data_IF_380099856826
#
_entry.id   IF_380099856826
#
_cell.length_a   1.000
_cell.length_b   1.000
_cell.length_c   1.000
_cell.angle_alpha   90.00
_cell.angle_beta   90.00
_cell.angle_gamma   90.00
#
_symmetry.space_group_name_H-M   'P 1'
#
loop_
_entity.id
_entity.type
_entity.pdbx_description
1 polymer ?
#
# COMPACT_ATOMS: atom_id res chain seq x y z
N UNK A 1 -24.13 13.57 19.75
CA UNK A 1 -23.37 14.08 21.25
C UNK A 1 -24.51 14.65 21.88
N UNK A 2 -25.09 13.69 23.03
CA UNK A 2 -25.93 14.38 24.06
C UNK A 2 -25.52 15.68 24.61
N UNK A 3 -25.95 16.89 24.01
CA UNK A 3 -25.77 18.08 24.79
C UNK A 3 -26.72 18.03 25.82
N UNK A 4 -25.78 18.08 27.12
CA UNK A 4 -26.49 18.68 28.50
C UNK A 4 -26.57 19.60 28.79
N UNK A 5 -27.57 20.28 29.20
CA UNK A 5 -27.82 21.77 29.52
C UNK A 5 -26.39 22.07 30.05
N UNK A 6 -26.38 23.32 30.28
CA UNK A 6 -25.29 24.21 30.59
C UNK A 6 -25.49 24.19 32.11
N UNK A 7 -26.84 24.18 32.81
CA UNK A 7 -27.39 24.77 33.92
C UNK A 7 -26.98 22.72 35.03
N UNK A 8 -26.79 21.87 33.97
CA UNK A 8 -26.98 20.99 34.92
C UNK A 8 -25.45 20.20 34.82
N UNK A 9 -24.92 21.13 33.90
CA UNK A 9 -23.12 20.68 34.01
C UNK A 9 -22.58 21.27 34.90
N UNK A 10 -23.40 22.51 35.13
CA UNK A 10 -22.49 23.49 36.23
C UNK A 10 -22.89 23.38 37.60
N UNK A 11 -24.27 22.45 37.40
CA UNK A 11 -24.45 22.22 39.37
C UNK A 11 -23.52 20.55 39.34
N UNK A 12 -23.64 19.86 38.36
CA UNK A 12 -22.63 18.45 38.73
C UNK A 12 -21.35 18.63 38.58
N UNK A 13 -20.67 19.72 37.97
CA UNK A 13 -19.29 20.46 38.13
C UNK A 13 -18.75 21.17 39.62
N UNK A 14 -19.79 21.98 40.11
CA UNK A 14 -19.53 22.43 41.41
C UNK A 14 -19.65 21.09 42.37
N UNK A 15 -21.03 20.49 42.14
CA UNK A 15 -20.93 19.79 43.48
C UNK A 15 -19.94 18.57 44.05
N UNK A 16 -19.59 18.39 42.43
CA UNK A 16 -17.81 17.87 42.79
C UNK A 16 -16.39 18.10 42.28
N UNK A 17 -16.49 19.53 42.46
CA UNK A 17 -14.74 19.65 42.24
C UNK A 17 -14.57 19.93 43.41
N UNK A 18 -14.62 20.12 44.54
CA UNK A 18 -14.13 20.42 45.53
C UNK A 18 -13.88 18.67 46.03
N UNK A 19 -14.04 17.69 45.56
CA UNK A 19 -13.88 16.25 45.53
C UNK A 19 -12.68 16.17 44.73
N UNK A 20 -13.06 16.37 43.55
CA UNK A 20 -11.98 15.85 42.66
C UNK A 20 -10.38 16.93 42.37
N UNK A 21 -10.80 18.05 42.60
CA UNK A 21 -9.94 18.67 42.50
C UNK A 21 -8.43 18.20 42.85
N UNK A 22 -8.58 18.42 44.52
CA UNK A 22 -7.55 17.80 45.20
C UNK A 22 -6.72 16.25 44.90
N UNK A 23 -7.90 15.34 44.36
CA UNK A 23 -7.39 14.26 43.70
C UNK A 23 -6.74 14.19 42.22
N UNK A 24 -7.20 15.40 41.39
CA UNK A 24 -6.46 15.20 39.84
C UNK A 24 -5.36 16.13 40.72
N UNK A 25 -5.39 16.96 40.84
CA UNK A 25 -3.87 17.94 41.59
C UNK A 25 -2.97 16.54 41.64
N UNK A 26 -3.13 15.99 42.67
CA UNK A 26 -2.15 14.80 43.21
C UNK A 26 -1.85 14.03 42.03
N UNK A 27 -2.62 13.41 41.35
CA UNK A 27 -2.27 12.22 39.86
C UNK A 27 -1.97 12.87 39.35
N UNK A 28 -1.98 14.04 38.55
CA UNK A 28 -2.22 14.99 37.60
C UNK A 28 -1.15 14.50 36.40
N UNK A 29 -0.01 13.99 36.63
CA UNK A 29 1.30 13.31 35.78
C UNK A 29 0.87 12.28 35.34
N UNK A 30 0.61 11.64 36.62
CA UNK A 30 0.13 10.23 36.11
C UNK A 30 -1.51 9.51 35.06
N UNK A 31 -2.35 10.44 35.21
CA UNK A 31 -3.43 10.79 34.82
C UNK A 31 -3.65 10.96 33.23
N UNK A 32 -2.64 11.79 33.48
CA UNK A 32 -2.60 12.82 32.05
C UNK A 32 -1.69 11.33 31.29
N UNK A 33 -0.68 11.07 31.47
CA UNK A 33 0.50 10.02 30.76
C UNK A 33 -0.79 8.67 30.45
N UNK A 34 -1.67 8.31 31.62
CA UNK A 34 -2.10 7.08 30.68
C UNK A 34 -3.91 7.71 29.99
N UNK A 35 -4.34 9.01 29.73
CA UNK A 35 -5.20 9.53 29.36
C UNK A 35 -4.83 9.90 27.63
N UNK A 36 -3.32 10.07 27.79
CA UNK A 36 -2.52 10.18 26.57
C UNK A 36 -2.28 9.40 26.09
N UNK A 37 -1.53 7.91 26.51
CA UNK A 37 -1.78 7.09 26.28
C UNK A 37 -2.77 6.01 25.68
N UNK A 38 -4.13 6.11 26.55
CA UNK A 38 -5.37 5.59 25.51
C UNK A 38 -5.88 5.93 24.71
N UNK A 39 -5.79 7.72 24.08
CA UNK A 39 -6.26 8.49 23.46
C UNK A 39 -5.07 8.15 22.11
N UNK A 40 -3.62 7.77 22.31
CA UNK A 40 -2.82 7.52 21.32
C UNK A 40 -3.37 6.30 20.36
N UNK A 41 -3.67 5.29 21.57
CA UNK A 41 -3.63 4.08 20.99
C UNK A 41 -5.55 3.90 20.21
N UNK A 42 -6.41 4.28 21.11
CA UNK A 42 -7.50 4.80 20.74
C UNK A 42 -7.76 5.28 19.01
N UNK A 43 -6.60 6.71 19.02
CA UNK A 43 -6.50 7.24 17.99
C UNK A 43 -5.97 6.21 16.50
N UNK A 44 -4.89 5.50 17.19
CA UNK A 44 -4.30 4.82 16.59
C UNK A 44 -5.08 3.91 16.15
N UNK A 45 -5.92 2.85 16.75
CA UNK A 45 -6.97 1.88 16.37
C UNK A 45 -8.00 1.86 15.21
N UNK A 46 -8.19 3.28 15.43
CA UNK A 46 -9.48 4.14 14.65
C UNK A 46 -8.92 4.42 13.26
N UNK A 47 -7.58 5.03 12.90
CA UNK A 47 -7.61 5.67 12.02
C UNK A 47 -6.43 4.99 10.93
N UNK A 48 -5.52 4.54 11.55
CA UNK A 48 -4.34 3.69 11.22
C UNK A 48 -4.45 2.08 10.95
N UNK A 49 -5.83 1.44 11.39
CA UNK A 49 -6.11 0.54 10.89
C UNK A 49 -4.76 -0.82 11.27
N UNK A 50 -3.91 -0.58 12.01
CA UNK A 50 -2.75 -1.01 12.31
C UNK A 50 -2.05 -1.80 11.32
N UNK A 51 -2.18 -1.18 10.54
CA UNK A 51 -1.09 -1.25 8.92
C UNK A 51 -0.45 -0.07 8.86
N UNK A 52 1.18 0.40 9.28
CA UNK A 52 1.61 1.49 9.27
C UNK A 52 2.21 1.74 8.05
N UNK A 53 2.64 0.84 7.09
CA UNK A 53 3.12 1.19 6.09
C UNK A 53 2.54 1.59 4.70
N UNK A 54 1.32 0.73 5.45
CA UNK A 54 0.01 1.28 4.55
C UNK A 54 -0.37 2.95 4.06
N UNK A 55 -0.46 3.05 5.83
CA UNK A 55 -0.43 4.67 6.05
C UNK A 55 0.69 5.29 5.70
N UNK A 56 1.61 4.89 5.40
CA UNK A 56 2.96 5.41 4.89
C UNK A 56 3.11 5.91 3.52
N UNK A 57 2.63 4.77 2.67
CA UNK A 57 2.26 4.50 1.42
C UNK A 57 0.93 5.69 0.71
N UNK A 58 0.19 5.86 1.63
CA UNK A 58 -0.81 6.74 1.59
C UNK A 58 -0.75 8.33 1.76
N UNK A 59 0.25 8.45 2.56
CA UNK A 59 0.68 9.78 3.13
C UNK A 59 1.16 10.22 2.38
N UNK A 60 2.76 9.95 2.30
CA UNK A 60 3.97 10.24 1.80
C UNK A 60 4.44 9.66 0.48
N UNK A 61 4.04 8.45 0.02
CA UNK A 61 4.28 7.58 -1.10
C UNK A 61 5.48 7.12 -0.78
N UNK A 62 5.91 6.97 -0.01
CA UNK A 62 7.34 5.90 0.25
C UNK A 62 7.20 5.17 1.72
N UNK A 63 8.02 4.20 1.97
CA UNK A 63 7.68 3.54 3.24
C UNK A 63 9.15 4.07 3.90
N UNK A 64 8.87 4.69 5.36
CA UNK A 64 10.07 4.65 6.33
C UNK A 64 10.13 3.54 7.18
N UNK A 65 9.48 2.95 7.27
CA UNK A 65 9.58 1.97 7.50
C UNK A 65 9.82 0.10 6.74
N UNK A 66 9.63 -0.69 7.42
CA UNK A 66 9.78 -2.04 6.18
C UNK A 66 8.96 -1.98 5.37
N UNK A 67 9.13 -2.41 4.38
CA UNK A 67 8.66 -2.72 3.29
C UNK A 67 7.44 -3.94 3.61
N UNK A 68 5.95 -3.40 3.14
CA UNK A 68 4.65 -4.24 3.78
C UNK A 68 5.24 -5.52 2.66
N UNK A 69 6.24 -5.73 1.89
CA UNK A 69 6.32 -7.15 0.97
C UNK A 69 7.51 -7.54 1.60
N UNK A 70 8.51 -6.91 2.33
CA UNK A 70 9.45 -7.86 3.17
C UNK A 70 9.00 -8.69 3.80
N UNK A 71 8.15 -9.15 4.75
CA UNK A 71 7.49 -10.23 5.00
C UNK A 71 6.92 -11.08 4.10
N UNK A 72 7.03 -10.93 3.00
CA UNK A 72 6.39 -11.95 1.73
C UNK A 72 7.31 -13.48 1.78
N UNK A 73 6.61 -14.62 2.20
CA UNK A 73 6.89 -16.26 1.95
C UNK A 73 7.52 -15.44 -0.01
N UNK A 74 8.77 -15.52 -0.06
CA UNK A 74 9.65 -15.52 -1.95
C UNK A 74 9.28 -16.52 -2.16
N UNK A 75 9.47 -17.59 -1.49
CA UNK A 75 9.36 -19.01 -2.15
C UNK A 75 8.10 -19.87 -2.28
N UNK A 76 7.25 -19.22 -1.44
CA UNK A 76 5.75 -19.56 -2.23
C UNK A 76 5.14 -19.05 -3.71
N UNK A 77 5.63 -17.81 -3.56
CA UNK A 77 5.09 -17.37 -4.41
C UNK A 77 5.84 -17.14 -5.97
N UNK A 78 7.27 -18.07 -5.83
CA UNK A 78 8.16 -17.94 -6.93
C UNK A 78 8.64 -16.96 -7.46
N UNK A 79 9.24 -15.62 -6.29
CA UNK A 79 9.17 -14.69 -6.31
C UNK A 79 11.17 -14.15 -6.50
N UNK A 80 11.79 -13.40 -6.79
CA UNK A 80 13.00 -13.59 -7.03
C UNK A 80 12.77 -11.93 -6.57
N UNK A 81 14.05 -11.35 -6.69
CA UNK A 81 14.44 -9.97 -6.11
C UNK A 81 15.01 -9.56 -7.53
N UNK A 82 14.70 -7.96 -7.89
CA UNK A 82 14.88 -7.65 -9.06
C UNK A 82 17.00 -7.49 -9.24
N UNK A 83 17.14 -7.03 -7.98
CA UNK A 83 19.01 -6.96 -7.89
C UNK A 83 19.69 -8.45 -8.57
N UNK A 84 18.77 -9.35 -7.64
CA UNK A 84 19.68 -10.82 -7.67
C UNK A 84 19.35 -11.22 -9.47
N UNK A 85 18.52 -10.53 -10.04
CA UNK A 85 18.20 -10.73 -11.73
C UNK A 85 19.39 -10.25 -12.41
N UNK A 86 19.99 -11.05 -13.12
CA UNK A 86 20.88 -10.98 -14.31
C UNK A 86 20.81 -9.60 -15.03
N UNK A 87 21.25 -8.76 -15.37
CA UNK A 87 21.22 -7.01 -15.95
C UNK A 87 20.99 -7.62 -17.29
N UNK A 88 20.96 -8.67 -17.75
CA UNK A 88 20.70 -9.20 -19.29
C UNK A 88 20.00 -10.37 -19.07
N UNK A 89 18.80 -10.47 -20.32
CA UNK A 89 17.92 -11.69 -20.24
C UNK A 89 18.64 -12.81 -20.61
N UNK A 90 18.58 -14.10 -19.72
CA UNK A 90 18.97 -15.39 -19.45
C UNK A 90 18.13 -16.01 -20.71
N UNK A 91 19.11 -16.42 -21.52
CA UNK A 91 18.37 -18.02 -22.48
C UNK A 91 18.32 -19.09 -21.88
N UNK A 92 17.02 -19.82 -21.59
CA UNK A 92 16.79 -20.64 -20.85
C UNK A 92 16.68 -21.94 -21.96
N UNK A 93 16.09 -21.59 -23.21
CA UNK A 93 16.71 -22.96 -24.52
C UNK A 93 16.55 -22.13 -25.71
N UNK A 94 17.17 -23.15 -26.55
CA UNK A 94 16.99 -22.42 -28.01
C UNK A 94 16.25 -23.58 -28.65
N UNK A 95 14.97 -23.19 -29.43
CA UNK A 95 14.01 -23.55 -30.03
C UNK A 95 14.17 -23.26 -31.73
N UNK A 96 13.99 -24.72 -32.67
CA UNK A 96 14.19 -24.17 -33.98
C UNK A 96 12.20 -24.04 -34.68
N UNK A 97 12.71 -22.70 -34.62
CA UNK A 97 11.02 -22.35 -35.71
C UNK A 97 11.30 -21.52 -37.23
N UNK A 98 10.53 -22.36 -37.72
CA UNK A 98 10.58 -22.28 -39.15
C UNK A 98 12.20 -22.49 -39.86
N UNK A 99 12.97 -23.25 -39.06
CA UNK A 99 14.46 -23.12 -39.74
C UNK A 99 15.58 -22.19 -39.10
N UNK A 100 14.72 -21.06 -38.03
CA UNK A 100 15.40 -20.03 -37.23
C UNK A 100 15.79 -20.46 -35.96
N UNK A 101 16.56 -20.53 -35.62
CA UNK A 101 17.13 -20.74 -34.09
C UNK A 101 16.31 -19.44 -33.17
N UNK A 102 15.61 -19.56 -32.55
CA UNK A 102 14.70 -18.57 -31.47
C UNK A 102 15.33 -19.03 -30.15
N UNK A 103 15.85 -17.95 -29.37
CA UNK A 103 16.09 -18.41 -27.65
C UNK A 103 14.56 -18.02 -27.14
N UNK A 104 14.54 -18.62 -26.15
CA UNK A 104 13.42 -18.24 -25.28
C UNK A 104 13.93 -17.80 -23.88
N UNK A 105 13.85 -16.89 -23.67
CA UNK A 105 14.04 -16.27 -22.12
C UNK A 105 13.19 -16.89 -21.09
N UNK A 106 14.23 -16.93 -19.96
CA UNK A 106 14.24 -17.53 -18.81
C UNK A 106 12.81 -16.07 -17.98
N UNK A 107 11.81 -16.64 -17.70
CA UNK A 107 11.02 -15.74 -17.33
C UNK A 107 11.31 -15.57 -15.61
N UNK A 108 10.88 -14.45 -15.09
CA UNK A 108 11.19 -14.60 -13.69
C UNK A 108 9.79 -13.85 -12.93
N UNK A 109 9.20 -13.79 -11.83
CA UNK A 109 8.46 -13.19 -10.96
C UNK A 109 8.87 -12.48 -9.88
N UNK A 110 8.68 -10.75 -10.25
CA UNK A 110 9.33 -10.28 -8.92
C UNK A 110 7.74 -9.35 -8.87
N UNK A 111 7.99 -8.99 -7.53
CA UNK A 111 6.84 -8.54 -6.68
C UNK A 111 6.60 -6.98 -6.48
N UNK A 112 5.97 -6.26 -6.50
CA UNK A 112 6.19 -4.43 -6.01
C UNK A 112 4.70 -4.13 -5.53
N UNK A 113 4.91 -2.73 -5.02
CA UNK A 113 3.68 -2.01 -4.64
C UNK A 113 4.12 -1.12 -5.91
N UNK A 114 2.68 -0.27 -6.97
CA UNK A 114 2.42 0.14 -7.87
C UNK A 114 2.79 1.49 -6.99
N UNK A 115 3.57 2.21 -7.91
CA UNK A 115 3.89 3.77 -7.33
C UNK A 115 3.37 4.83 -8.48
N UNK A 116 3.24 4.39 -9.61
CA UNK A 116 2.84 5.50 -10.60
C UNK A 116 2.37 4.53 -11.97
N UNK A 117 1.98 5.02 -13.08
CA UNK A 117 1.72 4.09 -14.38
C UNK A 117 1.81 5.15 -15.40
N UNK A 118 2.60 4.84 -16.66
CA UNK A 118 2.09 5.60 -17.91
C UNK A 118 1.46 4.64 -18.98
N UNK A 119 0.58 5.65 -19.30
CA UNK A 119 -0.67 4.88 -20.40
C UNK A 119 0.01 4.92 -22.06
N UNK A 120 0.75 6.13 -22.27
CA UNK A 120 1.26 6.25 -23.19
C UNK A 120 2.53 5.23 -23.38
N UNK A 121 3.27 5.23 -22.29
CA UNK A 121 4.48 4.32 -22.52
C UNK A 121 4.29 3.00 -22.16
N UNK A 122 3.25 2.12 -22.11
CA UNK A 122 2.72 1.45 -20.78
C UNK A 122 3.56 0.69 -20.15
N UNK A 123 3.57 1.67 -19.42
CA UNK A 123 4.91 1.55 -18.02
C UNK A 123 4.40 1.62 -16.90
N UNK A 124 4.62 1.05 -15.76
CA UNK A 124 4.18 0.59 -14.26
C UNK A 124 5.33 0.49 -13.56
N UNK A 125 5.48 2.01 -12.75
CA UNK A 125 6.37 1.77 -11.68
C UNK A 125 6.03 1.19 -10.59
N UNK A 126 7.10 0.39 -9.80
CA UNK A 126 6.73 -0.82 -9.42
C UNK A 126 7.91 -0.02 -7.94
N UNK A 127 7.99 -0.24 -6.39
CA UNK A 127 8.52 -0.08 -5.14
C UNK A 127 8.05 -1.93 -4.50
N UNK A 128 9.80 -2.27 -5.39
CA UNK A 128 10.54 -3.66 -4.56
C UNK A 128 11.00 -3.14 -3.41
N UNK A 129 11.11 -4.53 -3.08
CA UNK A 129 11.96 -5.13 -1.84
C UNK A 129 13.16 -4.03 -1.93
N UNK A 130 13.69 -4.39 -3.00
CA UNK A 130 15.19 -3.73 -3.46
C UNK A 130 15.60 -2.22 -3.72
N UNK A 131 13.77 -1.68 -4.20
CA UNK A 131 14.38 0.06 -5.18
C UNK A 131 13.11 -0.06 -5.98
N UNK A 132 13.17 0.76 -7.13
CA UNK A 132 12.32 1.33 -7.41
C UNK A 132 12.70 1.15 -9.11
N UNK A 133 11.42 -0.25 -9.36
CA UNK A 133 11.67 -0.58 -10.83
C UNK A 133 10.75 -0.22 -12.03
N UNK A 134 10.70 0.26 -13.27
CA UNK A 134 10.17 0.52 -14.35
C UNK A 134 9.77 -0.74 -14.92
N UNK A 135 8.80 -1.72 -14.79
CA UNK A 135 7.96 -2.39 -15.42
C UNK A 135 7.83 -1.71 -16.91
N UNK A 136 7.81 -2.64 -17.98
CA UNK A 136 7.12 -2.29 -19.36
C UNK A 136 5.79 -3.40 -19.60
N UNK A 137 5.07 -3.08 -19.87
CA UNK A 137 3.69 -3.98 -20.08
C UNK A 137 3.81 -4.16 -21.50
N UNK A 138 3.54 -5.32 -22.15
CA UNK A 138 2.67 -5.81 -23.06
C UNK A 138 1.49 -4.65 -23.19
N UNK A 139 0.95 -4.04 -24.46
CA UNK A 139 -0.10 -3.08 -24.90
C UNK A 139 -1.77 -3.58 -24.79
N UNK A 140 -1.84 -5.01 -25.09
CA UNK A 140 -3.38 -5.59 -24.98
C UNK A 140 -3.14 -5.91 -23.48
N UNK A 141 -2.06 -6.49 -22.95
CA UNK A 141 -1.96 -6.67 -21.31
C UNK A 141 -2.17 -6.10 -20.30
N UNK A 142 -1.93 -4.50 -20.51
CA UNK A 142 -1.77 -3.05 -20.13
C UNK A 142 -3.22 -2.86 -19.92
N UNK A 143 -3.88 -2.56 -21.37
CA UNK A 143 -5.19 -2.57 -21.39
C UNK A 143 -5.96 -3.08 -20.38
N UNK A 144 -5.97 -4.48 -20.47
CA UNK A 144 -6.81 -5.41 -20.00
C UNK A 144 -6.87 -5.15 -18.41
N UNK A 145 -5.34 -4.58 -17.82
CA UNK A 145 -5.22 -4.37 -16.17
C UNK A 145 -5.89 -3.18 -15.72
N UNK A 146 -5.13 -2.04 -16.71
CA UNK A 146 -5.87 -0.92 -16.42
C UNK A 146 -7.47 -0.06 -16.82
N UNK A 147 -8.35 -1.27 -16.48
CA UNK A 147 -9.83 -1.04 -16.87
C UNK A 147 -10.12 -0.60 -15.10
N UNK A 148 -10.55 0.77 -15.28
CA UNK A 148 -11.63 0.89 -14.03
C UNK A 148 -13.15 0.18 -14.47
N UNK A 149 -13.89 -0.26 -13.83
CA UNK A 149 -15.24 -0.23 -13.96
C UNK A 149 -16.09 0.64 -12.61
N UNK A 150 -17.04 1.21 -13.86
CA UNK A 150 -17.65 2.25 -12.85
C UNK A 150 -19.78 1.98 -12.83
N UNK A 151 -19.69 2.03 -12.13
CA UNK A 151 -21.56 1.70 -12.28
C UNK A 151 -22.24 2.72 -12.20
N UNK A 152 -23.76 3.30 -12.26
CA UNK A 152 -24.80 3.94 -12.32
C UNK A 152 -25.13 3.65 -10.64
N UNK A 153 -25.33 4.52 -9.82
CA UNK A 153 -25.89 4.44 -8.68
C UNK A 153 -27.29 4.78 -8.98
N UNK A 154 -28.01 4.17 -7.87
CA UNK A 154 -29.59 4.63 -8.04
C UNK A 154 -29.71 6.36 -7.94
N UNK A 155 -28.57 6.91 -7.09
CA UNK A 155 -28.86 8.25 -7.30
C UNK A 155 -28.18 9.62 -8.51
N UNK A 156 -28.41 8.52 -10.18
CA UNK A 156 -27.82 8.66 -11.42
C UNK A 156 -26.33 9.04 -11.22
N UNK A 157 -25.31 8.79 -10.63
CA UNK A 157 -23.60 9.36 -10.35
C UNK A 157 -23.02 8.23 -10.81
N UNK A 158 -21.88 8.28 -11.19
CA UNK A 158 -20.76 6.85 -11.51
C UNK A 158 -20.09 6.47 -10.30
N UNK A 159 -20.60 5.99 -9.73
CA UNK A 159 -19.43 5.03 -8.90
C UNK A 159 -18.23 4.10 -9.50
N UNK A 160 -17.06 4.00 -8.75
CA UNK A 160 -16.06 3.76 -9.74
C UNK A 160 -16.39 1.69 -8.39
N UNK A 161 -16.61 0.92 -8.97
CA UNK A 161 -16.89 -0.26 -8.29
C UNK A 161 -15.31 -0.97 -8.34
N UNK A 162 -14.63 -0.86 -9.55
CA UNK A 162 -13.40 -1.58 -9.53
C UNK A 162 -12.39 -0.28 -9.91
N UNK A 163 -11.27 -0.50 -9.10
CA UNK A 163 -10.09 0.05 -9.95
C UNK A 163 -9.05 -0.53 -10.25
N UNK A 164 -8.46 0.74 -11.36
CA UNK A 164 -7.37 -0.32 -11.99
C UNK A 164 -6.79 -1.31 -11.31
N UNK A 165 -5.75 -2.36 -11.40
CA UNK A 165 -5.10 -2.80 -11.05
C UNK A 165 -3.57 -2.41 -10.92
N UNK A 166 -3.70 -1.64 -12.17
CA UNK A 166 -2.38 -0.07 -11.60
C UNK A 166 -2.60 0.79 -10.90
N UNK A 167 -3.75 0.96 -10.09
CA UNK A 167 -3.54 1.88 -8.87
C UNK A 167 -2.50 1.90 -8.19
N UNK A 168 -1.91 3.38 -7.54
CA UNK A 168 -1.39 3.30 -6.65
C UNK A 168 -1.07 2.80 -5.20
N UNK A 169 -0.67 2.03 -4.76
CA UNK A 169 -0.66 1.24 -3.75
C UNK A 169 -0.97 0.16 -3.80
N UNK A 170 -1.32 -0.52 -5.08
CA UNK A 170 -1.92 -1.88 -5.11
C UNK A 170 -0.79 -2.58 -5.13
N UNK A 171 -0.23 -3.90 -4.67
CA UNK A 171 0.58 -4.97 -4.34
C UNK A 171 0.15 -5.86 -5.90
N UNK A 172 1.50 -6.41 -6.65
CA UNK A 172 1.15 -6.98 -8.16
C UNK A 172 2.20 -7.69 -7.85
N UNK A 173 2.21 -9.19 -8.79
CA UNK A 173 3.48 -10.28 -9.28
C UNK A 173 3.45 -9.51 -10.54
N UNK A 174 4.50 -9.68 -11.10
CA UNK A 174 4.65 -9.21 -12.78
C UNK A 174 6.01 -10.04 -13.17
N UNK A 175 5.18 -11.13 -14.54
CA UNK A 175 5.94 -12.26 -14.79
C UNK A 175 7.00 -11.56 -15.92
N UNK A 176 8.43 -11.50 -16.12
CA UNK A 176 8.93 -10.45 -17.38
C UNK A 176 10.00 -11.15 -17.35
N UNK A 177 11.18 -10.35 -17.82
CA UNK A 177 12.56 -10.69 -17.82
C UNK A 177 13.00 -9.46 -17.73
N UNK A 178 14.43 -9.32 -16.82
CA UNK A 178 15.13 -8.19 -16.49
C UNK A 178 16.43 -7.67 -17.96
N UNK A 179 15.74 -6.12 -17.95
CA UNK A 179 16.79 -5.64 -19.75
C UNK A 179 17.43 -4.55 -18.95
N UNK A 180 18.29 -4.41 -17.97
CA UNK A 180 19.37 -3.55 -17.48
C UNK A 180 18.69 -2.76 -16.53
N UNK A 181 17.98 -1.66 -16.12
CA UNK A 181 17.00 -0.98 -15.02
C UNK A 181 15.75 -1.29 -15.38
N UNK A 182 15.09 -2.12 -16.41
CA UNK A 182 13.71 -1.94 -16.83
C UNK A 182 13.37 -4.00 -16.32
N UNK A 183 11.89 -3.73 -16.29
CA UNK A 183 11.52 -5.53 -16.74
C UNK A 183 10.49 -5.07 -17.21
N UNK A 184 10.25 -6.68 -18.50
CA UNK A 184 9.63 -6.07 -19.43
C UNK A 184 9.25 -7.97 -19.91
#
# INVERSE_FOLDING_TARGET
GFMIKQTVWDNIYQHHMDIIRPWVKKNADTLLEQVNERLTRDMWNKYCLGNLSKWEMDAVSFYSHEHELAKLDMRRYDLTDFEDLSENPVVERVIPIKGKQVPILKIYRICGTVLDRDKAKKTVTLLTTSGVVTVKIYGGIFANYDKQISERGADGKKHVVRKSEFSRGNKIIVCGVRDGDSFR
#
